data_IF_649556015945
#
_entry.id   IF_649556015945
#
_cell.length_a   1.000
_cell.length_b   1.000
_cell.length_c   1.000
_cell.angle_alpha   90.00
_cell.angle_beta   90.00
_cell.angle_gamma   90.00
#
_symmetry.space_group_name_H-M   'P 1'
#
loop_
_entity.id
_entity.type
_entity.pdbx_description
1 polymer ?
#
# COMPACT_ATOMS: atom_id res chain seq x y z
N UNK A 1 -29.81 13.08 -0.06
CA UNK A 1 -29.87 12.17 -0.78
C UNK A 1 -28.48 12.46 -1.00
N UNK A 2 -27.44 11.08 -0.22
CA UNK A 2 -27.17 9.95 0.00
C UNK A 2 -25.63 9.62 -0.33
N UNK A 3 -24.78 10.05 1.31
CA UNK A 3 -23.35 9.17 1.11
C UNK A 3 -23.45 8.36 2.34
N UNK A 4 -23.26 7.47 1.61
CA UNK A 4 -22.85 6.00 2.10
C UNK A 4 -21.82 5.96 3.15
N UNK A 5 -22.21 6.64 4.38
CA UNK A 5 -20.57 6.28 5.41
C UNK A 5 -20.44 5.40 6.24
N UNK A 6 -20.66 4.65 5.90
CA UNK A 6 -20.96 2.60 6.73
C UNK A 6 -19.90 2.29 5.75
N UNK A 7 -18.58 2.94 6.39
CA UNK A 7 -17.22 2.43 6.00
C UNK A 7 -16.92 2.23 7.69
N UNK A 8 -17.41 1.46 8.47
CA UNK A 8 -16.67 0.92 9.65
C UNK A 8 -15.65 0.00 9.68
N UNK A 9 -14.73 0.66 9.02
CA UNK A 9 -12.90 0.09 8.73
C UNK A 9 -12.16 -0.37 10.05
N UNK A 10 -12.64 -0.93 11.38
CA UNK A 10 -11.71 -0.82 12.33
C UNK A 10 -12.38 -2.42 13.18
N UNK A 11 -12.97 -2.99 12.44
CA UNK A 11 -13.46 -4.76 13.31
C UNK A 11 -13.33 -5.96 12.10
N UNK A 12 -12.12 -6.21 11.44
CA UNK A 12 -12.25 -7.52 10.85
C UNK A 12 -13.80 -7.89 10.29
N UNK A 13 -14.51 -7.02 9.65
CA UNK A 13 -16.00 -6.91 9.66
C UNK A 13 -15.84 -6.74 7.84
N UNK A 14 -14.65 -6.17 7.25
CA UNK A 14 -14.95 -5.91 5.72
C UNK A 14 -14.60 -6.85 5.29
N UNK A 15 -15.21 -6.96 3.97
CA UNK A 15 -15.11 -7.94 2.86
C UNK A 15 -13.51 -7.77 2.17
N UNK A 16 -12.97 -8.70 1.92
CA UNK A 16 -11.70 -8.44 1.25
C UNK A 16 -11.82 -7.88 -0.29
N UNK A 17 -11.15 -6.71 -0.96
CA UNK A 17 -10.81 -6.71 -2.06
C UNK A 17 -11.58 -7.10 -3.07
N UNK A 18 -10.92 -8.64 -3.19
CA UNK A 18 -11.66 -9.58 -4.14
C UNK A 18 -13.55 -9.93 -4.06
N UNK A 19 -13.61 -10.15 -3.08
CA UNK A 19 -15.07 -9.95 -2.40
C UNK A 19 -15.79 -9.23 -2.88
N UNK A 20 -15.37 -7.75 -1.99
CA UNK A 20 -15.77 -6.87 -2.39
C UNK A 20 -16.31 -6.25 -3.50
N UNK A 21 -15.53 -6.16 -4.75
CA UNK A 21 -14.96 -6.06 -5.87
C UNK A 21 -15.98 -7.18 -6.95
N UNK A 22 -16.07 -8.38 -6.17
CA UNK A 22 -16.67 -9.67 -6.64
C UNK A 22 -18.13 -9.52 -6.11
N UNK A 23 -18.54 -8.35 -5.88
CA UNK A 23 -20.28 -8.34 -5.01
C UNK A 23 -20.73 -9.91 -4.49
N UNK A 24 -19.33 -10.37 -3.90
CA UNK A 24 -20.12 -11.62 -3.10
C UNK A 24 -19.81 -11.93 -2.02
N UNK A 25 -20.29 -12.55 -0.89
CA UNK A 25 -20.11 -12.93 0.32
C UNK A 25 -18.40 -13.25 0.64
N UNK A 26 -18.10 -12.49 1.35
CA UNK A 26 -17.03 -13.27 2.65
C UNK A 26 -16.94 -13.76 3.21
N UNK A 27 -16.08 -14.50 3.95
CA UNK A 27 -16.06 -15.14 4.76
C UNK A 27 -15.33 -14.27 6.25
N UNK A 28 -15.11 -13.25 6.10
CA UNK A 28 -14.10 -12.56 6.59
C UNK A 28 -12.45 -13.31 6.99
N UNK A 29 -12.69 -14.58 7.09
CA UNK A 29 -11.13 -15.34 7.14
C UNK A 29 -10.31 -14.41 6.10
N UNK A 30 -8.77 -15.01 7.11
CA UNK A 30 -7.71 -14.25 5.95
C UNK A 30 -6.87 -15.32 5.93
N UNK A 31 -6.50 -15.87 4.52
CA UNK A 31 -7.12 -15.95 3.01
C UNK A 31 -8.69 -16.31 3.27
N UNK A 32 -9.75 -15.38 2.75
CA UNK A 32 -11.07 -16.01 2.48
C UNK A 32 -11.60 -16.92 1.59
N UNK A 33 -12.27 -17.56 2.12
CA UNK A 33 -12.62 -19.47 1.56
C UNK A 33 -12.90 -19.63 0.23
N UNK A 34 -13.57 -17.54 -0.05
CA UNK A 34 -13.81 -17.41 -1.55
C UNK A 34 -12.43 -17.31 -2.29
N UNK A 35 -11.46 -16.28 -1.65
CA UNK A 35 -9.67 -16.60 -2.71
C UNK A 35 -9.30 -18.17 -2.40
N UNK A 36 -9.75 -19.15 -1.43
CA UNK A 36 -8.57 -20.27 -1.54
C UNK A 36 -9.25 -21.30 -2.95
N UNK A 37 -10.70 -21.05 -2.54
CA UNK A 37 -11.35 -21.85 -3.82
C UNK A 37 -11.35 -21.31 -5.26
N UNK A 38 -11.16 -20.00 -5.34
CA UNK A 38 -10.80 -19.25 -6.66
C UNK A 38 -9.24 -20.13 -6.70
N UNK A 39 -8.18 -20.67 -6.07
CA UNK A 39 -6.63 -20.89 -6.29
C UNK A 39 -6.27 -19.46 -6.26
N UNK A 40 -6.25 -18.31 -5.77
CA UNK A 40 -5.84 -16.70 -5.54
C UNK A 40 -5.96 -16.83 -3.78
N UNK A 41 -5.26 -17.42 -3.10
CA UNK A 41 -5.28 -16.69 -1.82
C UNK A 41 -4.16 -15.49 -1.61
N UNK A 42 -2.99 -15.55 -2.02
CA UNK A 42 -2.08 -14.12 -2.12
C UNK A 42 -2.91 -12.68 -2.63
N UNK A 43 -3.93 -13.06 -3.42
CA UNK A 43 -4.51 -11.96 -3.44
C UNK A 43 -5.86 -11.41 -2.53
N UNK A 44 -5.96 -12.04 -1.27
CA UNK A 44 -6.67 -11.56 -0.36
C UNK A 44 -6.44 -10.83 0.80
N UNK A 45 -6.61 -9.51 -0.21
CA UNK A 45 -6.19 -8.15 0.89
C UNK A 45 -7.65 -7.47 1.50
N UNK A 46 -6.94 -7.24 2.79
CA UNK A 46 -8.23 -6.23 3.15
C UNK A 46 -7.15 -4.67 2.79
N UNK A 47 -7.83 -3.79 2.01
CA UNK A 47 -7.43 -2.60 2.03
C UNK A 47 -7.80 -2.00 2.66
N UNK A 48 -7.34 -2.16 4.32
CA UNK A 48 -7.53 -1.33 4.79
C UNK A 48 -6.36 0.01 5.12
N UNK A 49 -5.75 0.35 4.36
CA UNK A 49 -4.83 1.40 4.13
C UNK A 49 -4.83 2.36 5.08
N UNK A 50 -4.39 2.72 5.99
CA UNK A 50 -4.37 4.02 6.60
C UNK A 50 -2.84 4.29 5.92
N UNK A 51 -2.84 5.22 4.93
CA UNK A 51 -1.78 5.66 4.15
C UNK A 51 -1.35 6.86 5.06
N UNK A 52 -0.96 6.37 5.98
CA UNK A 52 -0.09 7.89 6.65
C UNK A 52 1.30 7.53 5.93
N UNK A 53 1.13 9.12 4.70
CA UNK A 53 2.70 9.65 4.02
C UNK A 53 3.35 9.72 5.43
N UNK A 54 4.41 9.01 5.54
CA UNK A 54 5.81 9.23 6.15
C UNK A 54 6.40 9.58 4.81
N UNK A 55 6.67 10.75 4.28
CA UNK A 55 7.97 11.82 4.07
C UNK A 55 8.98 11.27 4.77
N UNK A 56 9.22 10.08 4.80
CA UNK A 56 10.55 10.13 5.31
C UNK A 56 11.84 9.55 4.14
N UNK A 57 12.17 10.68 3.07
CA UNK A 57 13.12 10.53 2.43
C UNK A 57 14.33 11.44 2.68
N UNK A 58 14.88 10.71 3.67
CA UNK A 58 16.37 10.93 3.50
C UNK A 58 17.35 11.92 3.12
N UNK A 59 17.68 12.44 3.96
CA UNK A 59 19.28 13.34 3.39
C UNK A 59 20.24 12.60 3.79
N UNK A 60 20.87 12.13 2.51
CA UNK A 60 21.95 11.41 2.31
C UNK A 60 23.12 12.55 2.17
N UNK A 61 24.04 12.76 3.34
CA UNK A 61 25.03 13.02 3.39
C UNK A 61 25.81 12.34 2.99
N UNK A 62 26.93 13.16 1.99
CA UNK A 62 28.51 12.22 2.30
C UNK A 62 29.13 13.78 0.97
N UNK A 63 30.61 14.40 1.24
CA UNK A 63 30.97 15.26 0.35
C UNK A 63 31.78 14.59 -1.03
N UNK A 64 32.69 15.18 -1.48
CA UNK A 64 33.70 14.84 -2.38
C UNK A 64 33.43 14.96 -3.72
N UNK A 65 34.12 15.56 -4.56
CA UNK A 65 35.05 15.71 -5.09
C UNK A 65 35.87 16.79 -5.84
N UNK A 66 37.50 17.24 -5.02
CA UNK A 66 38.17 17.84 -5.90
C UNK A 66 38.69 17.94 -7.02
N UNK A 67 38.36 18.53 -8.08
CA UNK A 67 39.23 18.61 -9.53
C UNK A 67 39.32 20.03 -9.50
N UNK A 68 41.21 20.00 -9.26
CA UNK A 68 42.14 21.23 -10.28
C UNK A 68 41.24 21.53 -11.60
N UNK A 69 41.98 22.69 -11.29
CA UNK A 69 41.90 23.90 -13.04
C UNK A 69 43.29 24.70 -12.59
N UNK A 70 43.74 23.94 -13.86
CA UNK A 70 44.98 24.08 -14.88
C UNK A 70 44.62 25.56 -15.50
N UNK A 71 45.50 26.29 -15.28
CA UNK A 71 46.07 27.60 -15.91
C UNK A 71 47.17 28.47 -15.99
N UNK A 72 48.02 28.48 -16.48
CA UNK A 72 47.81 28.74 -18.00
C UNK A 72 49.15 29.32 -18.01
N UNK A 73 50.14 29.47 -19.22
CA UNK A 73 51.21 30.00 -19.63
C UNK A 73 51.51 31.13 -19.55
N UNK A 74 52.13 32.38 -19.18
CA UNK A 74 52.87 33.72 -19.76
C UNK A 74 53.53 34.29 -18.59
#
# INVERSE_FOLDING_TARGET
MGVAKDCDAVSGTSACWQCRRSKIKCDKQRPCGSCVKRGRPHECSTFDGEMEQSNDELEDDAPEEKQVEVKEEN
#
